data_IF_573383200165
#
_entry.id   IF_573383200165
#
_cell.length_a   1.000
_cell.length_b   1.000
_cell.length_c   1.000
_cell.angle_alpha   90.00
_cell.angle_beta   90.00
_cell.angle_gamma   90.00
#
_symmetry.space_group_name_H-M   'P 1'
#
loop_
_entity.id
_entity.type
_entity.pdbx_description
1 polymer ?
#
# COMPACT_ATOMS: atom_id res chain seq x y z
N UNK A 1 -44.87 23.80 -42.07
CA UNK A 1 -45.43 22.89 -43.05
C UNK A 1 -45.21 21.54 -42.92
N UNK A 2 -46.21 21.00 -42.59
CA UNK A 2 -46.58 19.40 -42.42
C UNK A 2 -45.50 18.33 -42.86
N UNK A 3 -45.63 16.91 -42.26
CA UNK A 3 -46.08 16.17 -41.43
C UNK A 3 -45.93 15.20 -41.25
N UNK A 4 -45.60 14.10 -39.69
CA UNK A 4 -46.58 13.48 -39.17
C UNK A 4 -45.79 11.84 -39.83
N UNK A 5 -45.82 11.24 -38.87
CA UNK A 5 -46.14 9.46 -38.99
C UNK A 5 -44.87 8.78 -39.32
N UNK A 6 -44.40 7.76 -38.35
CA UNK A 6 -44.88 6.31 -37.28
C UNK A 6 -44.27 5.71 -36.86
N UNK A 7 -44.84 5.69 -35.11
CA UNK A 7 -44.73 4.80 -34.18
C UNK A 7 -45.29 3.11 -34.82
N UNK A 8 -44.43 1.79 -34.78
CA UNK A 8 -45.16 0.59 -34.82
C UNK A 8 -43.82 -0.13 -34.25
N UNK A 9 -43.50 -0.82 -33.01
CA UNK A 9 -44.07 -1.67 -32.74
C UNK A 9 -44.10 -3.42 -33.31
N UNK A 10 -43.13 -3.96 -32.28
CA UNK A 10 -42.66 -5.30 -32.20
C UNK A 10 -42.30 -5.31 -30.73
N UNK A 11 -42.91 -6.03 -29.92
CA UNK A 11 -42.33 -6.55 -28.79
C UNK A 11 -41.68 -8.17 -29.18
N UNK A 12 -40.46 -8.50 -28.40
CA UNK A 12 -40.24 -10.23 -28.67
C UNK A 12 -39.98 -10.45 -27.13
N UNK A 13 -40.66 -10.88 -26.75
CA UNK A 13 -40.70 -12.02 -25.24
C UNK A 13 -39.81 -13.18 -25.41
N UNK A 14 -38.63 -12.71 -24.62
CA UNK A 14 -37.45 -14.07 -24.60
C UNK A 14 -37.43 -14.43 -23.12
N UNK A 15 -38.56 -15.26 -22.54
CA UNK A 15 -38.48 -16.41 -22.12
C UNK A 15 -37.14 -16.46 -20.89
N UNK A 16 -37.44 -15.98 -20.03
CA UNK A 16 -36.43 -16.10 -18.18
C UNK A 16 -36.92 -17.78 -18.53
N UNK A 17 -35.53 -18.41 -18.78
CA UNK A 17 -35.26 -19.95 -18.59
C UNK A 17 -34.61 -20.39 -17.61
N UNK A 18 -35.62 -21.01 -16.77
CA UNK A 18 -35.18 -21.56 -15.58
C UNK A 18 -33.27 -22.11 -15.37
N UNK A 19 -32.97 -22.13 -14.61
CA UNK A 19 -32.05 -22.94 -13.35
C UNK A 19 -31.29 -23.98 -13.87
N UNK A 20 -30.11 -24.10 -14.18
CA UNK A 20 -29.48 -24.67 -12.86
C UNK A 20 -27.90 -24.16 -12.17
N UNK A 21 -28.18 -24.09 -11.00
CA UNK A 21 -27.43 -24.84 -9.75
C UNK A 21 -27.65 -26.22 -9.02
N UNK A 22 -26.89 -26.59 -8.47
CA UNK A 22 -25.53 -26.26 -7.61
C UNK A 22 -24.61 -27.13 -7.91
N UNK A 23 -23.36 -26.75 -7.38
CA UNK A 23 -22.60 -27.39 -6.56
C UNK A 23 -20.86 -26.82 -6.72
N UNK A 24 -20.91 -26.27 -5.33
CA UNK A 24 -19.68 -26.52 -4.81
C UNK A 24 -19.65 -26.93 -3.20
N UNK A 25 -19.38 -28.49 -3.53
CA UNK A 25 -18.64 -29.26 -2.32
C UNK A 25 -17.92 -28.89 -1.18
N UNK A 26 -18.44 -28.41 -0.01
CA UNK A 26 -18.62 -27.96 1.16
C UNK A 26 -17.80 -29.31 1.77
N UNK A 27 -16.18 -29.51 1.47
CA UNK A 27 -15.38 -30.49 2.45
C UNK A 27 -15.77 -29.59 3.69
N UNK A 28 -16.05 -30.86 4.76
CA UNK A 28 -16.03 -30.49 6.03
C UNK A 28 -14.50 -30.09 6.29
N UNK A 29 -13.97 -29.28 7.13
CA UNK A 29 -12.67 -28.88 7.46
C UNK A 29 -12.84 -29.75 9.21
N UNK A 30 -12.35 -30.97 9.37
CA UNK A 30 -12.67 -32.04 10.82
C UNK A 30 -11.99 -30.57 11.98
N UNK A 31 -11.81 -30.88 13.16
CA UNK A 31 -10.85 -29.93 13.88
C UNK A 31 -10.27 -30.63 14.49
N UNK A 32 -8.72 -30.01 13.90
CA UNK A 32 -7.25 -30.38 14.38
C UNK A 32 -7.43 -29.37 16.27
N UNK A 33 -7.96 -30.49 17.15
CA UNK A 33 -7.64 -30.01 18.32
C UNK A 33 -5.99 -30.66 18.73
N UNK A 34 -5.44 -29.64 19.55
CA UNK A 34 -4.57 -29.90 20.55
C UNK A 34 -2.77 -30.60 20.07
N UNK A 35 -2.05 -29.08 20.26
CA UNK A 35 -1.11 -29.53 21.69
C UNK A 35 -0.97 -28.30 21.87
N UNK A 36 -1.07 -28.34 23.65
CA UNK A 36 -0.60 -27.60 24.47
C UNK A 36 0.88 -27.94 24.59
N UNK A 37 1.61 -26.90 25.00
CA UNK A 37 2.94 -27.24 25.03
C UNK A 37 2.99 -26.01 26.05
N UNK A 38 2.71 -26.55 27.63
CA UNK A 38 3.44 -26.43 28.80
C UNK A 38 4.71 -24.69 28.85
N UNK A 39 4.05 -24.04 29.78
CA UNK A 39 4.78 -23.27 30.51
C UNK A 39 5.70 -23.26 31.41
N UNK A 40 7.10 -22.83 31.34
CA UNK A 40 7.22 -22.50 32.46
C UNK A 40 8.55 -21.35 32.33
N UNK A 41 8.81 -20.25 33.46
CA UNK A 41 10.03 -19.19 33.16
C UNK A 41 10.91 -19.56 33.62
N UNK A 42 11.88 -18.54 32.99
CA UNK A 42 13.48 -18.62 34.11
C UNK A 42 14.01 -17.52 33.80
N UNK A 43 14.55 -16.31 34.07
CA UNK A 43 15.39 -15.37 34.21
C UNK A 43 15.47 -14.61 33.87
N UNK A 44 15.08 -13.15 33.63
CA UNK A 44 15.88 -11.68 33.46
C UNK A 44 17.39 -11.82 33.53
N UNK A 45 18.34 -12.08 32.77
CA UNK A 45 19.81 -11.79 33.16
C UNK A 45 19.98 -10.33 34.14
N UNK A 46 20.39 -10.66 35.17
CA UNK A 46 21.09 -9.58 36.63
C UNK A 46 21.72 -8.54 35.40
N UNK A 47 21.03 -7.13 36.60
CA UNK A 47 21.88 -5.83 36.02
C UNK A 47 23.00 -5.87 36.45
N UNK A 48 24.22 -6.34 35.51
CA UNK A 48 25.47 -5.62 36.16
C UNK A 48 25.66 -4.23 36.22
N UNK A 49 25.82 -3.39 37.52
CA UNK A 49 25.92 -2.42 37.30
C UNK A 49 27.17 -1.68 36.86
N UNK A 50 26.76 -1.34 35.46
CA UNK A 50 27.54 -0.30 34.63
C UNK A 50 27.93 1.15 35.08
N UNK A 51 29.10 0.97 35.62
CA UNK A 51 30.23 2.46 35.94
C UNK A 51 29.75 3.55 34.98
N UNK A 52 28.73 4.59 35.67
CA UNK A 52 28.39 5.94 34.93
C UNK A 52 29.91 6.26 34.71
N UNK A 53 29.90 6.82 33.35
CA UNK A 53 31.40 7.19 32.42
C UNK A 53 30.83 8.69 32.85
N UNK A 54 31.87 9.32 33.35
CA UNK A 54 31.94 10.78 33.96
C UNK A 54 32.07 11.35 32.65
N UNK A 55 31.37 12.21 32.84
CA UNK A 55 31.24 13.50 31.82
C UNK A 55 32.54 13.72 31.17
N UNK A 56 32.44 13.30 30.17
CA UNK A 56 33.32 13.84 29.21
C UNK A 56 32.50 14.51 28.20
N UNK A 57 32.97 15.98 28.03
CA UNK A 57 32.30 16.95 27.10
C UNK A 57 32.63 16.67 25.80
N UNK A 58 31.75 15.94 25.10
CA UNK A 58 32.04 15.50 23.64
C UNK A 58 32.23 16.81 23.46
N UNK A 59 32.46 17.06 22.18
CA UNK A 59 32.69 18.06 21.10
C UNK A 59 31.03 17.55 20.28
N UNK A 60 30.07 18.61 20.63
CA UNK A 60 28.72 19.09 19.78
C UNK A 60 29.29 19.09 18.36
N UNK A 61 29.34 18.17 17.61
CA UNK A 61 30.24 18.17 16.19
C UNK A 61 28.36 18.39 15.76
N UNK A 62 28.56 19.58 15.03
CA UNK A 62 27.29 20.24 14.52
C UNK A 62 27.01 19.55 13.28
N UNK A 63 26.30 18.88 13.00
CA UNK A 63 25.78 17.59 11.95
C UNK A 63 24.85 18.52 11.45
N UNK A 64 25.90 18.80 9.75
CA UNK A 64 25.19 19.36 8.72
C UNK A 64 23.95 19.03 8.73
N UNK A 65 22.60 19.45 9.36
CA UNK A 65 21.06 19.70 8.84
C UNK A 65 21.38 20.45 7.38
N UNK A 66 21.28 19.09 6.47
CA UNK A 66 21.28 19.32 5.50
C UNK A 66 20.15 18.81 4.62
N UNK A 67 18.63 19.35 5.21
CA UNK A 67 17.81 19.60 4.79
C UNK A 67 18.40 20.34 3.23
N UNK A 68 18.52 19.39 2.41
CA UNK A 68 18.86 20.02 1.11
C UNK A 68 17.33 20.42 0.35
N UNK A 69 16.85 21.37 0.21
CA UNK A 69 15.47 21.67 -0.53
C UNK A 69 15.82 21.01 -2.34
N UNK A 70 16.41 19.74 -1.83
CA UNK A 70 16.58 18.86 -3.44
C UNK A 70 15.55 18.80 -3.72
N UNK A 71 14.56 19.55 -4.80
CA UNK A 71 13.41 18.80 -5.40
C UNK A 71 13.21 17.61 -5.73
N UNK A 72 12.21 16.70 -5.09
CA UNK A 72 12.26 15.64 -4.91
C UNK A 72 11.45 14.75 -6.21
N UNK A 73 12.19 14.65 -7.18
CA UNK A 73 11.81 13.75 -8.33
C UNK A 73 11.36 12.64 -8.48
N UNK A 74 10.04 12.66 -9.05
CA UNK A 74 9.27 11.31 -9.12
C UNK A 74 10.16 10.44 -9.75
N UNK A 75 10.43 10.73 -10.79
CA UNK A 75 11.30 9.67 -11.85
C UNK A 75 12.96 8.93 -11.27
N UNK A 76 13.31 9.90 -10.10
CA UNK A 76 14.70 9.17 -9.76
C UNK A 76 14.90 8.73 -8.22
N UNK A 77 13.76 9.59 -7.46
CA UNK A 77 14.06 9.26 -6.32
C UNK A 77 12.25 8.02 -5.88
N UNK A 78 11.34 8.29 -6.45
CA UNK A 78 9.58 7.69 -6.01
C UNK A 78 9.71 6.55 -6.90
N UNK A 79 10.18 6.88 -8.28
CA UNK A 79 9.39 5.25 -8.82
C UNK A 79 10.48 4.31 -8.51
N UNK A 80 11.62 4.24 -8.46
CA UNK A 80 12.67 3.43 -7.96
C UNK A 80 12.05 2.57 -6.90
N UNK A 81 11.72 3.26 -5.51
CA UNK A 81 11.31 2.70 -4.50
C UNK A 81 9.69 1.76 -4.68
N UNK A 82 9.09 2.34 -5.65
CA UNK A 82 7.99 1.39 -6.19
C UNK A 82 7.97 0.40 -6.57
N UNK A 83 8.89 0.32 -7.55
CA UNK A 83 9.80 -0.70 -8.43
C UNK A 83 10.19 -1.45 -7.60
N UNK A 84 10.95 -1.67 -7.06
CA UNK A 84 11.82 -2.37 -6.31
C UNK A 84 10.57 -3.15 -4.96
N UNK A 85 10.24 -2.59 -4.48
CA UNK A 85 8.93 -2.61 -3.07
C UNK A 85 7.63 -3.34 -3.44
N UNK A 86 6.74 -2.82 -4.48
CA UNK A 86 5.28 -2.58 -4.95
C UNK A 86 5.05 -3.70 -6.10
N UNK A 87 5.64 -3.16 -7.44
CA UNK A 87 5.60 -3.80 -8.42
C UNK A 87 5.35 -4.87 -8.79
N UNK A 88 6.31 -5.77 -8.15
CA UNK A 88 5.93 -7.47 -8.26
C UNK A 88 4.63 -8.11 -7.56
N UNK A 89 3.65 -7.07 -6.70
CA UNK A 89 2.57 -7.56 -6.97
C UNK A 89 1.38 -6.22 -7.45
N UNK A 90 1.70 -5.11 -7.90
CA UNK A 90 1.01 -3.98 -7.87
C UNK A 90 1.54 -3.31 -9.45
N UNK A 91 1.87 -4.48 -10.28
CA UNK A 91 2.62 -4.13 -11.71
C UNK A 91 2.54 -5.47 -12.62
N UNK A 92 1.97 -6.51 -11.89
CA UNK A 92 1.92 -7.59 -13.08
C UNK A 92 0.17 -7.61 -13.66
N UNK A 93 0.48 -8.80 -14.57
CA UNK A 93 -0.79 -9.14 -15.27
C UNK A 93 -1.97 -9.56 -14.35
N UNK A 94 -1.63 -10.17 -13.69
CA UNK A 94 -2.65 -10.31 -11.96
C UNK A 94 -3.00 -9.16 -11.15
N UNK A 95 -3.14 -7.56 -11.67
CA UNK A 95 -2.71 -6.38 -10.61
C UNK A 95 -3.90 -6.48 -9.56
N UNK A 96 -3.43 -6.41 -8.77
CA UNK A 96 -4.17 -6.95 -7.77
C UNK A 96 -5.05 -5.06 -7.03
N UNK A 97 -6.28 -5.38 -6.79
CA UNK A 97 -7.24 -4.72 -6.61
C UNK A 97 -7.12 -3.84 -7.20
N UNK A 98 -6.73 -4.25 -8.85
CA UNK A 98 -6.02 -2.61 -9.77
C UNK A 98 -5.55 -1.25 -9.75
N UNK A 99 -4.20 -1.91 -8.82
CA UNK A 99 -3.39 -0.73 -8.92
C UNK A 99 -2.11 -1.15 -9.15
N UNK A 100 -2.05 -0.40 -10.46
CA UNK A 100 -0.94 -0.42 -11.31
C UNK A 100 0.16 0.56 -10.85
N UNK A 101 1.06 0.35 -9.97
CA UNK A 101 2.56 1.37 -10.11
C UNK A 101 3.52 1.50 -10.84
N UNK A 102 3.78 0.58 -11.84
CA UNK A 102 4.68 1.20 -13.04
C UNK A 102 5.08 2.44 -13.92
N UNK A 103 3.79 3.19 -13.58
CA UNK A 103 4.00 4.62 -14.20
C UNK A 103 3.65 5.78 -12.89
N UNK A 104 3.86 7.29 -13.24
CA UNK A 104 3.04 7.97 -12.95
C UNK A 104 1.71 7.77 -12.78
N UNK A 105 0.94 8.15 -14.38
CA UNK A 105 -0.43 8.01 -14.81
C UNK A 105 -0.70 6.90 -14.04
N UNK A 106 -0.45 5.28 -14.08
CA UNK A 106 -1.13 4.68 -13.29
C UNK A 106 -1.39 4.50 -11.96
N UNK A 107 -0.24 4.95 -11.91
CA UNK A 107 -0.19 5.35 -9.72
C UNK A 107 -1.42 6.12 -9.63
N UNK A 108 -1.58 7.60 -10.37
CA UNK A 108 -2.23 8.62 -9.91
C UNK A 108 -3.58 8.17 -10.27
N UNK A 109 -3.81 7.35 -11.08
CA UNK A 109 -5.40 6.93 -11.66
C UNK A 109 -6.21 5.94 -10.57
N UNK A 110 -5.11 5.53 -9.16
CA UNK A 110 -5.08 4.72 -8.16
C UNK A 110 -6.22 3.34 -8.83
N UNK A 111 -6.89 2.75 -7.96
CA UNK A 111 -6.95 1.77 -7.14
C UNK A 111 -8.56 1.25 -7.66
N UNK A 112 -9.51 -0.01 -7.84
CA UNK A 112 -10.65 -0.33 -7.93
C UNK A 112 -11.58 0.35 -6.97
N UNK A 113 -10.47 0.80 -5.59
CA UNK A 113 -11.30 1.24 -4.87
C UNK A 113 -11.10 2.80 -4.59
N UNK A 114 -10.52 3.60 -5.78
CA UNK A 114 -10.70 4.70 -5.72
C UNK A 114 -9.09 5.70 -5.30
N UNK A 115 -8.72 6.49 -5.07
CA UNK A 115 -8.06 7.29 -5.04
C UNK A 115 -6.99 6.81 -3.76
N UNK A 116 -5.39 6.65 -3.97
CA UNK A 116 -4.94 6.12 -3.24
C UNK A 116 -3.72 6.76 -3.08
N UNK A 117 -3.56 8.06 -3.56
CA UNK A 117 -2.44 9.27 -3.16
C UNK A 117 -3.51 10.43 -2.95
N UNK A 118 -3.48 11.76 -1.99
CA UNK A 118 -3.88 12.69 -2.22
C UNK A 118 -2.95 13.75 -2.58
N UNK A 119 -2.48 14.62 -3.99
CA UNK A 119 -1.75 15.52 -3.88
C UNK A 119 -1.35 16.79 -2.73
N UNK A 120 -0.80 16.64 -2.20
CA UNK A 120 -0.50 17.94 -0.95
C UNK A 120 -1.30 17.23 0.19
N UNK A 121 -1.20 15.92 0.60
CA UNK A 121 -1.74 15.60 1.71
C UNK A 121 -1.87 14.22 2.06
N UNK A 122 -0.47 13.81 2.35
CA UNK A 122 0.25 12.71 2.50
C UNK A 122 -0.91 12.04 3.96
N UNK A 123 -1.28 12.55 4.47
CA UNK A 123 -1.92 11.82 5.94
C UNK A 123 -3.73 11.03 4.99
N UNK A 124 -3.90 11.79 4.25
CA UNK A 124 -4.91 11.25 3.74
C UNK A 124 -4.79 10.53 2.33
N UNK A 125 -3.44 10.65 2.38
CA UNK A 125 -3.09 9.18 1.37
C UNK A 125 -3.06 7.79 2.12
N UNK A 126 -3.95 7.16 0.99
CA UNK A 126 -4.43 5.68 1.72
C UNK A 126 -3.38 5.28 1.67
N UNK A 127 -2.28 5.31 0.33
CA UNK A 127 -1.11 4.60 0.06
C UNK A 127 -0.24 4.37 1.37
N UNK A 128 -0.12 6.03 1.57
CA UNK A 128 1.00 6.22 3.02
C UNK A 128 0.92 5.57 4.08
N UNK A 129 -0.54 5.40 4.57
CA UNK A 129 -1.14 4.61 5.48
C UNK A 129 -0.56 2.88 5.50
N UNK A 130 -0.91 2.36 4.63
CA UNK A 130 -0.53 1.36 4.27
C UNK A 130 0.86 1.01 4.33
N UNK A 131 1.62 1.84 4.24
CA UNK A 131 3.46 2.14 4.26
C UNK A 131 3.67 2.02 6.13
N UNK A 132 2.75 3.16 6.38
CA UNK A 132 2.98 3.37 7.66
C UNK A 132 2.78 1.68 9.30
N UNK A 133 1.37 1.71 8.39
CA UNK A 133 1.05 0.42 9.06
C UNK A 133 1.99 -0.47 9.57
N UNK A 134 2.54 -0.86 7.99
CA UNK A 134 3.60 -1.97 8.18
C UNK A 134 2.93 -2.84 7.11
N UNK A 135 1.33 -2.46 6.25
CA UNK A 135 0.33 -3.53 5.82
C UNK A 135 1.15 -3.77 4.17
N UNK A 136 1.99 -2.99 3.57
CA UNK A 136 2.54 -2.68 2.28
C UNK A 136 4.18 -2.68 2.51
N UNK A 137 4.64 -3.36 1.97
CA UNK A 137 4.68 -4.24 1.13
C UNK A 137 4.57 -5.55 2.23
N UNK A 138 3.20 -6.60 1.67
CA UNK A 138 2.48 -7.77 2.21
C UNK A 138 3.87 -8.38 1.96
N UNK A 139 4.33 -8.81 1.48
CA UNK A 139 5.61 -9.83 1.24
C UNK A 139 7.11 -9.29 0.84
N UNK A 140 7.46 -9.44 1.74
CA UNK A 140 9.28 -8.71 1.68
C UNK A 140 9.72 -7.90 2.97
N UNK A 141 10.24 -7.07 2.83
CA UNK A 141 11.33 -5.79 3.76
C UNK A 141 10.28 -4.72 3.31
N UNK A 142 10.29 -4.19 4.59
CA UNK A 142 9.55 -2.98 4.87
C UNK A 142 10.33 -2.27 4.20
N UNK A 143 9.89 -0.67 4.10
CA UNK A 143 10.36 0.68 3.47
C UNK A 143 11.60 1.26 4.69
N UNK A 144 12.37 1.81 4.20
CA UNK A 144 13.20 2.01 6.19
C UNK A 144 12.27 3.58 5.86
N UNK A 145 12.97 4.13 7.10
CA UNK A 145 12.24 5.09 7.33
C UNK A 145 12.82 6.74 6.28
N UNK A 146 13.75 6.65 5.50
CA UNK A 146 14.11 7.86 4.79
C UNK A 146 13.36 7.51 3.30
N UNK A 147 13.16 5.95 3.00
CA UNK A 147 12.31 5.87 2.08
C UNK A 147 10.61 6.00 2.10
N UNK A 148 9.77 6.21 3.21
CA UNK A 148 8.91 6.34 3.49
C UNK A 148 9.41 8.22 3.15
N UNK A 149 9.98 8.67 3.97
CA UNK A 149 10.15 10.15 3.89
C UNK A 149 10.33 10.85 2.52
N UNK A 150 10.94 10.04 2.11
CA UNK A 150 10.98 11.00 0.01
C UNK A 150 9.63 10.59 -0.13
N UNK A 151 8.55 9.42 0.18
CA UNK A 151 7.43 9.89 -0.49
C UNK A 151 6.42 10.98 -0.04
N UNK A 152 6.30 10.54 1.45
CA UNK A 152 5.97 11.31 2.57
C UNK A 152 6.24 12.74 1.61
N UNK A 153 7.28 13.72 1.40
CA UNK A 153 8.00 14.86 0.90
C UNK A 153 7.31 15.20 -0.37
N UNK A 154 7.27 13.68 -1.14
CA UNK A 154 6.81 13.95 -2.80
C UNK A 154 5.34 14.30 -2.92
N UNK A 155 4.51 13.42 -1.85
CA UNK A 155 3.02 14.30 -1.65
C UNK A 155 3.12 15.28 -1.13
N UNK A 156 3.34 15.51 -0.09
CA UNK A 156 3.70 17.05 0.39
C UNK A 156 3.68 17.97 -0.77
N UNK A 157 4.64 18.05 -1.56
CA UNK A 157 4.84 18.53 -2.93
C UNK A 157 3.64 18.43 -3.65
N UNK A 158 2.57 18.01 -4.02
CA UNK A 158 1.76 17.91 -4.76
C UNK A 158 1.90 16.86 -5.76
N UNK A 159 2.43 15.62 -5.35
CA UNK A 159 2.71 14.59 -6.04
C UNK A 159 3.45 14.94 -7.17
N UNK A 160 3.99 15.95 -8.01
CA UNK A 160 4.08 16.44 -9.07
C UNK A 160 5.17 15.17 -9.80
N UNK A 161 4.94 15.23 -11.55
CA UNK A 161 5.81 14.52 -12.21
C UNK A 161 6.98 15.06 -12.96
N UNK A 162 8.04 15.21 -12.29
CA UNK A 162 8.96 16.03 -12.76
C UNK A 162 10.75 15.25 -12.91
#
# INVERSE_FOLDING_TARGET
MKKQNLLISTLIFITALSACGPQTTQTPLEPVATTEATAEPTQAPTSTDIPLPTSTTVPVIDLPTESSDADISFANHVLPIFNTSCVKCHGTEQIKEGLDMRSYETLMAGSFNGTIITPGNPDDSYLLQQIIDGEMPKRGPKLTAEQIQIITDWINAGAPNN
#
